data_IF_492820302218
#
_entry.id   IF_492820302218
#
_cell.length_a   1.000
_cell.length_b   1.000
_cell.length_c   1.000
_cell.angle_alpha   90.00
_cell.angle_beta   90.00
_cell.angle_gamma   90.00
#
_symmetry.space_group_name_H-M   'P 1'
#
loop_
_entity.id
_entity.type
_entity.pdbx_description
1 polymer ?
#
# COMPACT_ATOMS: atom_id res chain seq x y z
N UNK A 1 -1.34 10.21 13.44
CA UNK A 1 -1.74 11.33 14.28
C UNK A 1 -0.68 11.89 15.35
N UNK A 2 -0.47 10.85 16.22
CA UNK A 2 0.35 11.03 17.55
C UNK A 2 1.60 10.34 17.69
N UNK A 3 2.16 9.89 16.78
CA UNK A 3 3.99 9.34 16.94
C UNK A 3 4.74 10.48 17.63
N UNK A 4 5.22 10.59 18.96
CA UNK A 4 6.27 10.87 19.35
C UNK A 4 7.46 11.29 17.77
N UNK A 5 8.24 12.11 18.39
CA UNK A 5 9.62 12.43 17.58
C UNK A 5 10.39 12.02 18.37
N UNK A 6 11.51 11.59 17.62
CA UNK A 6 12.58 10.23 18.64
C UNK A 6 12.41 9.21 18.63
N UNK A 7 11.60 8.44 17.57
CA UNK A 7 11.41 7.27 17.21
C UNK A 7 12.42 6.49 16.20
N UNK A 8 12.40 4.89 16.53
CA UNK A 8 14.01 4.86 15.10
C UNK A 8 13.57 5.11 13.67
N UNK A 9 12.33 5.30 13.43
CA UNK A 9 12.04 5.47 12.33
C UNK A 9 12.13 7.42 11.64
N UNK A 10 13.07 8.40 12.60
CA UNK A 10 12.43 9.56 12.89
C UNK A 10 11.44 10.32 12.00
N UNK A 11 9.80 10.29 12.65
CA UNK A 11 9.08 10.57 11.97
C UNK A 11 8.35 11.47 13.29
N UNK A 12 7.38 12.04 13.04
CA UNK A 12 6.08 12.63 13.72
C UNK A 12 4.89 12.67 13.43
N UNK A 13 4.32 12.90 14.45
CA UNK A 13 2.68 12.44 14.08
C UNK A 13 2.43 14.49 13.99
N UNK A 14 1.36 14.87 12.86
CA UNK A 14 1.28 16.15 12.77
C UNK A 14 0.90 16.73 14.03
N UNK A 15 0.38 16.07 15.18
CA UNK A 15 -0.03 17.20 16.16
C UNK A 15 0.45 15.68 17.47
N UNK A 16 1.68 15.76 18.11
CA UNK A 16 2.11 14.48 18.31
C UNK A 16 2.15 14.71 20.11
N UNK A 17 1.61 15.81 20.17
CA UNK A 17 1.89 15.77 22.05
C UNK A 17 -0.44 15.85 22.38
N UNK A 18 -0.93 15.41 21.39
CA UNK A 18 -2.34 15.49 21.14
C UNK A 18 -2.50 14.15 22.04
N UNK A 19 -3.78 14.21 23.20
CA UNK A 19 -4.67 13.24 23.53
C UNK A 19 -4.97 12.91 22.39
N UNK A 20 -5.03 11.11 22.28
CA UNK A 20 -5.72 10.43 21.50
C UNK A 20 -7.04 9.04 22.21
N UNK A 21 -7.72 9.90 22.00
CA UNK A 21 -9.01 8.49 22.35
C UNK A 21 -9.38 7.86 21.15
N UNK A 22 -9.21 6.40 21.12
CA UNK A 22 -9.75 5.70 19.84
C UNK A 22 -10.91 4.76 20.02
N UNK A 23 -12.29 5.16 19.23
CA UNK A 23 -13.13 4.65 18.83
C UNK A 23 -13.37 3.54 17.89
N UNK A 24 -12.92 1.72 18.19
CA UNK A 24 -13.31 1.09 17.10
C UNK A 24 -14.35 0.73 16.90
N UNK A 25 -15.48 0.74 15.24
CA UNK A 25 -15.87 0.68 15.01
C UNK A 25 -16.13 -0.42 13.95
N UNK A 26 -15.07 -0.82 13.61
CA UNK A 26 -14.97 -2.17 12.81
C UNK A 26 -15.18 -3.29 13.41
N UNK A 27 -16.20 -4.26 13.42
CA UNK A 27 -15.53 -5.65 13.39
C UNK A 27 -14.83 -6.50 12.44
N UNK A 28 -14.44 -7.79 12.61
CA UNK A 28 -13.35 -8.72 11.88
C UNK A 28 -13.65 -8.58 10.58
N UNK A 29 -15.30 -8.34 9.93
CA UNK A 29 -15.66 -8.63 8.68
C UNK A 29 -15.34 -7.15 8.07
N UNK A 30 -14.72 -5.84 8.59
CA UNK A 30 -14.21 -5.32 7.94
C UNK A 30 -15.48 -4.00 7.46
N UNK A 31 -16.52 -4.33 7.84
CA UNK A 31 -17.45 -3.31 7.65
C UNK A 31 -17.94 -3.01 8.96
N UNK A 32 -18.86 -1.13 8.80
CA UNK A 32 -19.57 -0.67 9.87
C UNK A 32 -20.76 -0.61 9.26
N UNK A 33 -21.42 -0.49 10.33
CA UNK A 33 -23.22 -0.17 9.85
C UNK A 33 -23.46 1.62 10.76
N UNK A 34 -24.14 2.37 9.81
CA UNK A 34 -24.13 3.59 10.23
C UNK A 34 -25.00 3.48 11.69
N UNK A 35 -25.83 3.39 12.69
CA UNK A 35 -26.06 3.11 13.84
C UNK A 35 -24.54 3.04 14.76
N UNK A 36 -23.41 2.48 14.83
CA UNK A 36 -22.45 2.35 15.39
C UNK A 36 -20.99 3.25 14.86
N UNK A 37 -20.99 3.86 13.37
CA UNK A 37 -20.52 5.05 13.45
C UNK A 37 -21.35 6.17 13.97
N UNK A 38 -22.53 6.60 14.53
CA UNK A 38 -22.91 7.76 14.93
C UNK A 38 -22.64 7.24 16.12
N UNK A 39 -22.98 6.35 17.05
CA UNK A 39 -23.04 6.03 17.96
C UNK A 39 -21.55 6.70 18.72
N UNK A 40 -20.02 5.90 17.62
CA UNK A 40 -19.13 6.54 18.36
C UNK A 40 -18.98 7.57 17.77
N UNK A 41 -19.46 8.20 17.00
CA UNK A 41 -19.50 10.19 16.85
C UNK A 41 -19.76 10.91 17.40
N UNK A 42 -20.84 10.56 17.95
CA UNK A 42 -21.97 11.23 19.17
C UNK A 42 -21.53 11.16 20.45
N UNK A 43 -20.33 9.67 20.92
CA UNK A 43 -19.58 9.09 22.43
C UNK A 43 -18.42 10.00 22.22
N UNK A 44 -17.45 10.26 20.67
CA UNK A 44 -16.54 11.28 20.39
C UNK A 44 -16.47 12.77 21.07
N UNK A 45 -18.19 13.30 20.88
CA UNK A 45 -17.91 14.83 21.01
C UNK A 45 -18.67 14.75 22.50
N UNK A 46 -19.30 13.65 23.10
CA UNK A 46 -19.50 13.64 23.99
C UNK A 46 -18.53 13.42 25.65
N UNK A 47 -17.04 12.62 25.09
CA UNK A 47 -16.13 12.64 25.57
C UNK A 47 -15.59 13.83 25.55
N UNK A 48 -15.77 14.81 24.24
CA UNK A 48 -14.67 16.24 24.46
C UNK A 48 -13.74 16.82 23.33
N UNK A 49 -13.96 15.39 22.71
CA UNK A 49 -12.72 15.68 21.78
C UNK A 49 -13.12 17.18 21.12
N UNK A 50 -11.59 17.96 20.65
CA UNK A 50 -11.93 18.85 20.05
C UNK A 50 -11.81 18.60 18.56
N UNK A 51 -11.13 17.54 18.42
CA UNK A 51 -10.96 16.60 16.56
C UNK A 51 -11.14 15.41 17.17
N UNK A 52 -12.60 15.52 15.78
CA UNK A 52 -13.03 13.98 15.63
C UNK A 52 -12.45 13.83 14.19
N UNK A 53 -11.59 12.89 13.43
CA UNK A 53 -10.98 12.10 12.58
C UNK A 53 -11.22 10.64 12.26
N UNK A 54 -11.69 10.48 10.97
CA UNK A 54 -12.41 9.50 10.46
C UNK A 54 -11.94 8.79 8.87
N UNK A 55 -11.02 7.99 9.19
CA UNK A 55 -10.70 7.10 7.68
C UNK A 55 -11.35 6.22 7.27
N UNK A 56 -12.51 6.34 7.09
CA UNK A 56 -14.23 5.50 6.41
C UNK A 56 -14.82 5.99 5.82
N UNK A 57 -15.88 4.99 5.14
CA UNK A 57 -17.19 5.12 4.51
C UNK A 57 -17.03 4.81 3.19
N UNK A 58 -18.10 5.03 2.69
CA UNK A 58 -18.11 4.17 1.31
C UNK A 58 -18.95 5.16 0.09
N UNK A 59 -19.66 4.80 -0.99
CA UNK A 59 -19.79 5.53 -2.31
C UNK A 59 -21.36 5.89 -1.74
N UNK A 60 -21.66 7.25 -0.79
CA UNK A 60 -23.04 7.61 -0.37
C UNK A 60 -22.98 9.13 -0.90
N UNK A 61 -22.63 9.14 -1.82
CA UNK A 61 -22.19 10.74 -2.55
C UNK A 61 -23.58 11.53 -1.42
N UNK A 62 -24.28 11.66 -1.10
CA UNK A 62 -25.70 12.74 -0.45
C UNK A 62 -25.46 12.90 0.88
N UNK A 63 -26.02 14.15 0.49
CA UNK A 63 -25.19 15.27 2.10
C UNK A 63 -26.69 15.18 3.09
N UNK A 64 -27.94 14.61 2.61
CA UNK A 64 -28.65 13.78 3.35
C UNK A 64 -28.47 12.49 3.89
N UNK A 65 -27.29 11.82 3.44
CA UNK A 65 -26.99 10.81 4.53
C UNK A 65 -27.05 10.96 5.97
N UNK A 66 -27.43 9.97 6.55
CA UNK A 66 -27.40 10.34 7.85
C UNK A 66 -26.08 10.07 9.06
N UNK A 67 -25.20 9.71 8.52
CA UNK A 67 -24.56 10.15 9.16
C UNK A 67 -22.97 11.39 8.68
N UNK A 68 -23.90 11.57 7.94
CA UNK A 68 -23.12 12.77 7.26
C UNK A 68 -24.11 14.24 7.62
N UNK A 69 -25.42 14.11 8.05
CA UNK A 69 -26.05 15.04 9.10
C UNK A 69 -25.69 15.27 10.23
N UNK A 70 -25.57 13.41 10.94
CA UNK A 70 -25.18 14.08 12.34
C UNK A 70 -23.45 14.38 12.44
N UNK A 71 -22.57 14.12 11.64
CA UNK A 71 -21.24 14.27 11.39
C UNK A 71 -21.28 15.97 11.31
N UNK A 72 -21.80 16.68 10.22
CA UNK A 72 -22.51 18.12 10.02
C UNK A 72 -22.43 18.89 11.45
N UNK A 73 -23.99 18.26 12.02
CA UNK A 73 -24.40 19.03 13.39
C UNK A 73 -23.32 18.96 14.71
N UNK A 74 -21.97 18.03 14.31
CA UNK A 74 -21.17 17.69 15.42
C UNK A 74 -20.41 19.19 15.03
N UNK A 75 -19.81 19.38 14.03
CA UNK A 75 -18.93 19.85 13.33
C UNK A 75 -19.51 21.38 13.44
N UNK A 76 -20.60 21.62 13.36
CA UNK A 76 -21.25 22.55 13.73
C UNK A 76 -21.31 23.35 15.20
N UNK A 77 -21.60 22.36 16.17
CA UNK A 77 -21.78 22.05 17.82
C UNK A 77 -20.05 22.94 18.08
N UNK A 78 -19.14 22.70 16.85
CA UNK A 78 -17.79 23.37 17.89
C UNK A 78 -16.82 22.29 17.42
N UNK A 79 -16.71 21.39 17.01
CA UNK A 79 -16.01 20.65 16.81
C UNK A 79 -15.30 20.45 15.11
N UNK A 80 -14.07 20.12 15.07
CA UNK A 80 -13.51 19.41 13.88
C UNK A 80 -13.66 18.45 13.38
N UNK A 81 -14.44 18.21 12.71
CA UNK A 81 -14.56 17.04 12.10
C UNK A 81 -13.78 16.37 10.31
N UNK A 82 -13.25 15.69 10.35
CA UNK A 82 -12.44 15.25 9.25
C UNK A 82 -12.92 13.88 8.87
N UNK A 83 -12.83 13.91 7.25
CA UNK A 83 -13.57 12.33 6.61
C UNK A 83 -12.72 12.51 5.38
N UNK A 84 -12.27 11.38 5.15
CA UNK A 84 -11.63 10.76 3.92
C UNK A 84 -12.71 10.80 3.03
N UNK A 85 -12.83 11.12 1.68
CA UNK A 85 -13.42 11.47 0.67
C UNK A 85 -13.88 10.34 -0.10
N UNK A 86 -12.85 9.63 0.37
CA UNK A 86 -12.83 8.11 -0.80
C UNK A 86 -12.08 7.88 -1.72
N UNK A 87 -12.06 6.71 -2.32
CA UNK A 87 -11.15 6.18 -3.46
C UNK A 87 -12.07 5.93 -4.55
N UNK A 88 -13.12 6.00 -4.86
CA UNK A 88 -14.13 5.59 -6.05
C UNK A 88 -13.93 6.54 -7.27
N UNK A 89 -13.51 7.61 -6.95
CA UNK A 89 -13.65 8.91 -7.84
C UNK A 89 -13.80 8.73 -9.22
N UNK A 90 -12.75 7.43 -9.60
CA UNK A 90 -13.02 7.09 -11.24
C UNK A 90 -14.57 6.65 -11.61
N UNK A 91 -15.39 6.06 -10.67
CA UNK A 91 -17.01 6.06 -10.92
C UNK A 91 -17.34 7.28 -10.86
N UNK A 92 -17.52 8.04 -10.83
CA UNK A 92 -17.78 9.17 -11.08
C UNK A 92 -18.28 10.35 -9.78
N UNK A 93 -18.84 11.35 -10.11
CA UNK A 93 -18.66 12.56 -9.08
C UNK A 93 -20.25 11.72 -7.80
N UNK A 94 -20.56 11.03 -8.02
CA UNK A 94 -22.04 10.43 -7.26
C UNK A 94 -21.36 9.61 -6.09
N UNK A 95 -19.84 9.11 -6.00
CA UNK A 95 -19.27 7.91 -5.61
C UNK A 95 -18.46 8.87 -4.87
N UNK A 96 -18.71 10.31 -3.75
CA UNK A 96 -18.16 10.50 -3.22
C UNK A 96 -18.51 9.51 -1.33
N UNK A 97 -17.14 9.39 -0.85
CA UNK A 97 -17.84 8.73 0.57
C UNK A 97 -18.83 9.43 1.46
N UNK A 98 -19.54 9.02 1.75
CA UNK A 98 -20.54 9.14 3.25
C UNK A 98 -19.84 8.77 4.26
N UNK A 99 -19.41 8.97 5.69
CA UNK A 99 -20.04 10.59 5.78
C UNK A 99 -18.90 11.83 5.69
N UNK A 100 -17.99 12.06 4.27
CA UNK A 100 -17.30 12.72 3.91
C UNK A 100 -18.49 13.76 3.13
N UNK A 101 -19.71 13.31 2.86
CA UNK A 101 -20.61 14.36 1.78
C UNK A 101 -21.36 15.03 2.85
N UNK A 102 -20.99 15.50 4.37
CA UNK A 102 -21.46 16.05 5.47
C UNK A 102 -20.97 17.84 4.83
N UNK A 103 -22.15 18.88 5.26
CA UNK A 103 -21.86 20.22 4.62
C UNK A 103 -21.06 20.77 5.57
N UNK A 104 -20.91 20.38 6.79
CA UNK A 104 -19.73 21.14 8.03
C UNK A 104 -18.72 20.50 7.90
N UNK A 105 -18.11 19.49 7.45
CA UNK A 105 -17.08 18.38 7.92
C UNK A 105 -15.97 19.28 6.44
N UNK A 106 -14.96 18.88 7.02
CA UNK A 106 -13.93 18.61 6.24
C UNK A 106 -13.60 17.14 5.75
N UNK A 107 -13.82 17.18 4.18
CA UNK A 107 -13.87 16.34 3.28
C UNK A 107 -12.48 15.88 2.75
N UNK A 108 -11.86 15.41 3.25
CA UNK A 108 -9.78 15.20 2.67
C UNK A 108 -9.70 14.59 1.48
N UNK A 109 -9.58 15.16 -0.18
CA UNK A 109 -8.95 14.28 -1.04
C UNK A 109 -7.41 13.86 -0.36
N UNK A 110 -6.95 12.96 -1.41
CA UNK A 110 -5.42 12.79 -1.65
C UNK A 110 -4.35 13.38 -2.61
N UNK A 111 -3.26 13.59 -2.08
CA UNK A 111 -2.14 13.66 -3.47
C UNK A 111 -1.14 12.90 -2.49
N UNK A 112 -0.08 12.38 -3.87
CA UNK A 112 0.74 11.81 -3.87
C UNK A 112 2.23 12.57 -3.23
N UNK A 113 3.12 11.91 -2.18
CA UNK A 113 3.73 13.28 -1.74
C UNK A 113 5.18 13.11 -2.77
N UNK A 114 5.82 14.27 -2.76
CA UNK A 114 7.02 14.33 -3.87
C UNK A 114 7.96 13.48 -3.06
N UNK A 115 8.22 13.20 -2.12
CA UNK A 115 9.06 12.16 -1.87
C UNK A 115 8.93 10.87 -0.97
N UNK A 116 9.57 9.67 -1.12
CA UNK A 116 9.10 8.69 -0.99
C UNK A 116 10.25 7.59 -0.30
N UNK A 117 10.41 7.09 1.12
CA UNK A 117 10.92 6.70 1.82
C UNK A 117 11.58 5.01 0.72
N UNK A 118 12.60 4.73 0.63
CA UNK A 118 12.87 3.70 -0.43
C UNK A 118 13.91 2.80 0.43
N UNK A 119 14.12 1.56 -0.17
CA UNK A 119 14.91 0.73 0.24
C UNK A 119 15.88 0.35 -0.97
N UNK A 120 16.92 -0.08 -1.19
CA UNK A 120 17.67 -0.66 -2.63
C UNK A 120 18.15 -1.90 -2.40
N UNK A 121 17.38 -2.93 -3.34
CA UNK A 121 18.50 -3.98 -3.72
C UNK A 121 19.12 -3.65 -4.11
N UNK A 122 20.70 -4.70 -3.77
CA UNK A 122 21.99 -4.21 -4.68
C UNK A 122 22.27 -5.51 -5.91
N UNK A 123 22.85 -5.15 -7.39
CA UNK A 123 23.08 -6.43 -8.07
C UNK A 123 24.36 -6.25 -8.20
N UNK A 124 24.98 -7.51 -8.36
CA UNK A 124 26.43 -8.05 -8.33
C UNK A 124 27.25 -7.12 -9.04
N UNK A 125 26.38 -6.61 -9.89
CA UNK A 125 27.38 -5.37 -10.86
C UNK A 125 27.48 -4.03 -10.34
N UNK A 126 26.84 -3.98 -8.84
CA UNK A 126 26.82 -2.57 -8.59
C UNK A 126 25.23 -1.55 -8.63
N UNK A 127 24.30 -1.77 -9.72
CA UNK A 127 23.47 -1.15 -9.79
C UNK A 127 22.54 -1.41 -8.42
N UNK A 128 21.86 -0.27 -8.33
CA UNK A 128 20.72 -0.83 -7.38
C UNK A 128 19.47 -0.39 -8.06
N UNK A 129 18.33 -1.16 -7.39
CA UNK A 129 17.11 -1.38 -7.46
C UNK A 129 16.29 -0.80 -6.25
N UNK A 130 15.43 0.03 -6.54
CA UNK A 130 14.68 0.70 -5.47
C UNK A 130 13.66 0.06 -5.39
N UNK A 131 12.45 -0.09 -4.13
CA UNK A 131 11.56 -0.40 -3.07
C UNK A 131 10.99 -0.02 -2.58
N UNK A 132 9.74 0.10 -2.31
CA UNK A 132 9.17 0.38 -1.28
C UNK A 132 8.94 0.24 0.29
N UNK A 133 9.91 -0.29 1.13
CA UNK A 133 9.55 -0.56 2.19
C UNK A 133 10.59 0.23 3.51
N UNK A 134 10.09 0.23 4.57
CA UNK A 134 10.82 0.83 5.98
C UNK A 134 11.83 0.20 6.12
N UNK A 135 11.78 -1.64 5.99
CA UNK A 135 12.69 -2.36 6.86
C UNK A 135 13.50 -2.73 5.51
N UNK A 136 14.51 -3.75 5.29
CA UNK A 136 15.05 -4.08 4.56
C UNK A 136 14.20 -5.73 4.23
N UNK A 137 13.94 -6.23 3.11
CA UNK A 137 13.11 -7.62 2.80
C UNK A 137 14.10 -9.01 3.65
N UNK A 138 13.58 -9.37 4.23
CA UNK A 138 14.27 -10.88 4.46
C UNK A 138 14.16 -11.67 3.92
N UNK A 139 14.98 -10.94 2.78
CA UNK A 139 15.34 -12.42 1.72
C UNK A 139 17.46 -12.40 2.23
N UNK A 140 17.65 -13.88 1.72
CA UNK A 140 19.17 -14.10 2.14
C UNK A 140 19.84 -13.23 0.81
N UNK A 141 20.96 -12.60 1.22
CA UNK A 141 22.00 -12.44 -0.09
C UNK A 141 22.51 -13.02 -0.68
N UNK A 142 22.90 -12.43 -2.40
CA UNK A 142 23.57 -12.93 -3.12
C UNK A 142 22.48 -14.10 -4.42
N UNK A 143 21.33 -14.16 -4.17
CA UNK A 143 20.84 -15.19 -3.97
C UNK A 143 20.65 -14.75 -6.06
N UNK A 144 20.66 -16.01 -7.08
CA UNK A 144 20.16 -16.05 -8.29
C UNK A 144 18.95 -15.38 -8.78
N UNK A 145 18.27 -14.62 -9.62
CA UNK A 145 17.04 -14.10 -10.43
C UNK A 145 15.95 -15.54 -11.34
N UNK A 146 15.20 -15.57 -10.89
CA UNK A 146 14.62 -16.01 -11.86
C UNK A 146 13.71 -15.84 -12.46
N UNK A 147 13.60 -15.61 -13.68
CA UNK A 147 11.92 -14.90 -14.31
C UNK A 147 10.98 -15.76 -14.44
N UNK A 148 10.15 -16.09 -14.39
CA UNK A 148 8.67 -16.31 -14.47
C UNK A 148 8.60 -16.53 -16.10
N UNK A 149 8.29 -15.26 -16.69
CA UNK A 149 8.37 -15.51 -18.30
C UNK A 149 9.63 -14.21 -18.66
N UNK A 150 9.96 -15.30 -19.96
CA UNK A 150 11.03 -14.48 -20.47
C UNK A 150 10.73 -13.18 -21.27
N UNK A 151 9.44 -13.06 -21.95
CA UNK A 151 8.50 -12.07 -22.61
C UNK A 151 8.12 -10.98 -21.60
N UNK A 152 8.47 -9.76 -21.55
CA UNK A 152 8.33 -8.68 -20.63
C UNK A 152 7.00 -8.04 -20.97
N UNK A 153 6.13 -8.51 -21.76
CA UNK A 153 4.95 -7.42 -22.49
C UNK A 153 3.81 -8.77 -21.96
N UNK A 154 3.96 -9.78 -21.54
CA UNK A 154 2.93 -11.20 -20.49
C UNK A 154 1.70 -10.13 -19.55
N UNK A 155 0.67 -9.79 -20.06
CA UNK A 155 0.03 -9.49 -19.17
C UNK A 155 -0.80 -10.26 -17.98
N UNK A 156 -0.32 -11.79 -18.57
CA UNK A 156 -0.81 -12.89 -17.30
C UNK A 156 0.11 -13.57 -16.33
N UNK A 157 0.97 -12.59 -16.91
CA UNK A 157 2.50 -13.36 -15.99
C UNK A 157 2.13 -14.26 -14.37
N UNK A 158 2.40 -15.74 -14.58
CA UNK A 158 1.90 -16.28 -12.96
C UNK A 158 0.51 -16.29 -12.86
N UNK A 159 -0.31 -15.77 -13.16
CA UNK A 159 -1.87 -15.68 -13.36
C UNK A 159 -2.52 -17.30 -12.75
N UNK A 160 -1.90 -18.25 -14.20
CA UNK A 160 -1.91 -19.26 -13.75
C UNK A 160 -1.19 -20.31 -13.33
N UNK A 161 -1.24 -21.42 -12.64
CA UNK A 161 -0.36 -22.68 -12.23
C UNK A 161 0.87 -22.91 -13.30
N UNK A 162 2.28 -22.56 -12.86
CA UNK A 162 3.44 -22.28 -13.69
C UNK A 162 3.88 -23.93 -14.16
N UNK A 163 3.96 -24.16 -15.17
CA UNK A 163 4.49 -25.61 -15.95
C UNK A 163 5.11 -26.49 -15.25
N UNK A 164 4.77 -27.88 -15.47
CA UNK A 164 5.50 -28.63 -14.50
C UNK A 164 7.07 -29.02 -14.67
N UNK A 165 7.34 -28.17 -16.10
CA UNK A 165 9.09 -28.66 -16.45
C UNK A 165 9.59 -26.83 -15.38
N UNK A 166 8.75 -26.18 -15.29
CA UNK A 166 9.29 -24.94 -13.88
C UNK A 166 10.59 -25.89 -13.18
N UNK A 167 11.99 -25.51 -12.94
CA UNK A 167 12.68 -25.46 -11.96
C UNK A 167 12.09 -25.17 -10.19
N UNK A 168 12.84 -26.38 -9.63
CA UNK A 168 12.44 -25.38 -7.98
C UNK A 168 13.18 -24.12 -8.26
N UNK A 169 12.48 -23.37 -7.51
CA UNK A 169 12.94 -21.60 -6.84
C UNK A 169 12.98 -21.36 -5.77
N UNK A 170 13.15 -22.39 -5.04
CA UNK A 170 13.55 -22.06 -3.40
C UNK A 170 14.83 -21.52 -3.26
N UNK A 171 16.15 -21.40 -4.34
CA UNK A 171 17.10 -20.73 -4.21
C UNK A 171 17.10 -19.62 -5.19
N UNK A 172 16.18 -18.90 -5.39
CA UNK A 172 15.80 -18.17 -6.42
C UNK A 172 14.91 -16.80 -5.75
N UNK A 173 15.34 -15.36 -6.11
CA UNK A 173 14.28 -14.54 -6.31
C UNK A 173 13.82 -14.26 -7.64
N UNK A 174 12.71 -14.90 -7.48
CA UNK A 174 11.62 -15.01 -8.20
C UNK A 174 10.78 -13.25 -8.55
N UNK A 175 11.14 -12.95 -10.17
CA UNK A 175 10.39 -12.06 -10.49
C UNK A 175 9.53 -11.94 -12.08
N UNK A 176 8.56 -11.50 -11.18
CA UNK A 176 7.16 -11.37 -11.71
C UNK A 176 7.16 -10.20 -12.59
N UNK A 177 6.20 -10.17 -13.60
CA UNK A 177 5.65 -8.88 -13.98
C UNK A 177 3.98 -8.57 -13.66
N UNK A 178 3.88 -7.05 -12.69
CA UNK A 178 2.28 -6.83 -12.96
C UNK A 178 1.43 -7.18 -13.81
N UNK A 179 0.30 -7.34 -13.55
CA UNK A 179 -0.34 -7.59 -14.98
C UNK A 179 -2.24 -7.45 -14.26
N UNK A 180 -2.89 -9.01 -14.69
CA UNK A 180 -4.43 -8.72 -14.76
C UNK A 180 -4.61 -9.47 -13.33
N UNK A 181 -3.90 -9.92 -12.96
CA UNK A 181 -4.28 -11.08 -11.60
C UNK A 181 -3.49 -10.58 -10.46
N UNK A 182 -4.41 -10.48 -8.91
CA UNK A 182 -3.64 -9.91 -7.96
C UNK A 182 -2.29 -10.68 -7.33
N UNK A 183 -1.31 -9.82 -6.75
CA UNK A 183 0.09 -9.81 -6.30
C UNK A 183 -0.05 -11.47 -5.87
N UNK A 184 -0.65 -11.61 -5.10
CA UNK A 184 -1.00 -13.10 -4.30
C UNK A 184 -1.33 -14.09 -4.65
N UNK A 185 -2.05 -14.67 -5.69
CA UNK A 185 -2.12 -14.79 -6.64
C UNK A 185 -0.96 -15.77 -7.42
N UNK A 186 -0.04 -14.75 -7.96
CA UNK A 186 1.35 -14.95 -8.46
C UNK A 186 1.82 -15.22 -7.77
N UNK A 187 2.11 -15.03 -6.78
CA UNK A 187 3.62 -15.41 -5.67
C UNK A 187 3.25 -16.70 -5.44
N UNK A 188 2.18 -17.25 -4.91
CA UNK A 188 1.04 -18.22 -5.04
C UNK A 188 1.78 -19.55 -5.57
N UNK A 189 1.21 -19.05 -6.66
CA UNK A 189 1.68 -20.14 -8.16
C UNK A 189 3.12 -20.37 -8.39
N UNK A 190 3.74 -18.81 -8.22
CA UNK A 190 5.11 -19.67 -8.41
C UNK A 190 6.19 -20.30 -6.93
N UNK A 191 5.40 -20.09 -5.89
CA UNK A 191 5.49 -20.17 -4.78
C UNK A 191 5.04 -22.23 -4.46
N UNK A 192 4.43 -22.56 -5.18
CA UNK A 192 4.33 -24.12 -5.67
C UNK A 192 4.95 -24.71 -6.50
N UNK A 193 6.17 -23.79 -7.03
CA UNK A 193 7.18 -24.69 -7.56
C UNK A 193 8.35 -24.35 -6.42
N UNK A 194 8.54 -23.74 -5.74
CA UNK A 194 9.51 -23.90 -4.29
C UNK A 194 9.79 -22.60 -4.10
N UNK A 195 8.98 -20.86 -4.81
CA UNK A 195 9.61 -19.76 -4.86
C UNK A 195 9.16 -19.49 -3.36
N UNK A 196 10.06 -18.41 -2.88
CA UNK A 196 10.38 -18.04 -1.29
C UNK A 196 10.32 -16.52 -1.48
N UNK A 197 10.96 -15.53 -2.13
CA UNK A 197 11.33 -14.52 -2.16
C UNK A 197 11.34 -14.05 -3.80
N UNK A 198 10.30 -12.59 -3.37
CA UNK A 198 9.67 -12.31 -4.79
C UNK A 198 9.91 -10.79 -5.24
N UNK A 199 9.97 -10.16 -6.33
CA UNK A 199 10.05 -9.01 -7.03
C UNK A 199 9.15 -8.80 -7.91
N UNK A 200 8.07 -8.29 -7.75
CA UNK A 200 6.73 -7.65 -8.35
C UNK A 200 7.71 -6.55 -9.27
N UNK A 201 7.32 -6.50 -10.86
CA UNK A 201 7.75 -5.13 -11.20
C UNK A 201 6.71 -4.62 -12.51
N UNK A 202 6.95 -3.46 -12.14
CA UNK A 202 5.58 -2.64 -12.93
C UNK A 202 4.89 -3.03 -14.83
N UNK A 203 3.96 -2.72 -14.98
CA UNK A 203 3.70 -3.11 -16.13
C UNK A 203 4.01 -1.18 -17.22
N UNK A 204 3.61 -0.33 -16.22
CA UNK A 204 3.83 0.78 -16.67
C UNK A 204 4.81 2.01 -15.01
N UNK A 205 5.55 2.44 -15.85
CA UNK A 205 6.90 3.70 -14.78
C UNK A 205 5.95 4.11 -14.44
N UNK A 206 6.06 4.17 -12.68
CA UNK A 206 5.54 5.46 -11.72
C UNK A 206 5.74 5.14 -10.56
N UNK A 207 5.00 5.82 -9.60
CA UNK A 207 5.35 6.05 -8.44
C UNK A 207 5.35 4.66 -7.48
N UNK A 208 6.50 3.86 -7.11
CA UNK A 208 6.75 2.96 -6.22
C UNK A 208 5.21 3.17 -5.08
N UNK A 209 4.74 2.08 -4.88
CA UNK A 209 4.02 1.76 -3.86
C UNK A 209 4.70 0.40 -3.02
N UNK A 210 3.66 0.20 -1.93
CA UNK A 210 3.67 -1.06 -1.08
C UNK A 210 2.90 -2.07 -1.70
N UNK A 211 3.09 -3.35 -1.49
CA UNK A 211 2.23 -4.36 -2.35
C UNK A 211 2.33 -5.55 -1.55
N UNK A 212 0.83 -6.14 -1.03
CA UNK A 212 0.63 -7.14 -0.50
C UNK A 212 0.89 -8.30 -1.45
N UNK A 213 2.22 -9.53 -0.67
CA UNK A 213 2.97 -10.45 -1.57
C UNK A 213 2.95 -11.76 -0.11
N UNK A 214 2.01 -11.60 0.83
CA UNK A 214 1.97 -12.37 2.53
C UNK A 214 1.36 -13.63 1.93
N UNK A 215 2.02 -14.84 2.57
CA UNK A 215 2.99 -14.81 3.17
C UNK A 215 4.22 -14.57 3.14
N UNK A 216 4.59 -14.44 1.43
CA UNK A 216 6.07 -14.34 1.40
C UNK A 216 6.53 -13.07 1.49
N UNK A 217 7.63 -12.78 1.76
CA UNK A 217 8.43 -11.54 1.61
C UNK A 217 8.24 -11.11 -0.37
N UNK A 218 8.20 -9.93 -0.42
CA UNK A 218 8.69 -9.47 -1.72
C UNK A 218 8.34 -7.95 -1.79
N UNK A 219 8.53 -7.43 -2.95
CA UNK A 219 8.17 -5.76 -3.09
C UNK A 219 7.58 -5.52 -4.41
N UNK A 220 7.63 -4.48 -5.10
CA UNK A 220 7.42 -4.22 -6.34
C UNK A 220 8.51 -3.21 -6.16
N UNK A 221 9.10 -2.91 -7.98
CA UNK A 221 9.86 -2.43 -8.41
C UNK A 221 9.47 -1.73 -10.03
N UNK A 222 10.29 -1.31 -9.97
CA UNK A 222 9.52 -0.24 -11.71
C UNK A 222 9.91 -0.86 -12.80
N UNK A 223 8.91 -1.09 -13.98
CA UNK A 223 9.18 -1.15 -15.05
C UNK A 223 10.37 -1.44 -15.58
N UNK A 224 11.34 -0.54 -15.64
CA UNK A 224 12.54 -0.67 -15.97
C UNK A 224 13.74 -1.18 -15.56
N UNK A 225 13.31 -1.34 -14.33
CA UNK A 225 14.49 -2.19 -13.39
C UNK A 225 13.99 -3.42 -13.18
N UNK A 226 12.54 -3.99 -13.80
CA UNK A 226 12.49 -5.31 -13.80
C UNK A 226 12.88 -5.83 -15.50
N UNK A 227 12.72 -5.03 -16.17
CA UNK A 227 13.25 -5.05 -17.52
C UNK A 227 14.84 -5.33 -17.66
N UNK A 228 15.29 -4.93 -16.58
CA UNK A 228 17.09 -5.01 -16.56
C UNK A 228 17.06 -5.46 -15.94
N UNK A 229 16.34 -6.80 -14.76
CA UNK A 229 17.04 -7.97 -14.69
C UNK A 229 16.48 -8.78 -15.32
N UNK A 230 15.48 -8.66 -16.10
CA UNK A 230 15.37 -10.11 -16.97
C UNK A 230 16.25 -9.93 -17.94
N UNK A 231 16.80 -8.60 -18.80
CA UNK A 231 17.31 -9.02 -20.08
C UNK A 231 18.65 -8.66 -19.77
N UNK A 232 18.95 -8.32 -18.85
CA UNK A 232 20.65 -8.02 -18.32
C UNK A 232 21.14 -8.73 -17.18
N UNK A 233 20.65 -8.58 -16.08
CA UNK A 233 20.98 -9.15 -15.09
C UNK A 233 21.03 -10.67 -15.31
N UNK A 234 19.89 -11.53 -15.62
CA UNK A 234 19.92 -12.68 -15.81
C UNK A 234 20.62 -13.58 -16.61
N UNK A 235 20.51 -12.85 -18.11
CA UNK A 235 21.68 -13.84 -19.07
C UNK A 235 23.66 -13.37 -18.48
N UNK A 236 23.73 -12.27 -17.41
CA UNK A 236 24.77 -12.03 -17.21
C UNK A 236 24.83 -13.26 -15.88
N UNK A 237 24.49 -13.91 -15.51
CA UNK A 237 24.28 -14.69 -14.16
C UNK A 237 24.41 -13.67 -13.09
N UNK A 238 23.64 -12.27 -12.80
CA UNK A 238 23.94 -11.33 -11.70
C UNK A 238 23.12 -11.92 -10.59
N UNK A 239 23.52 -11.59 -9.65
CA UNK A 239 22.89 -11.58 -8.48
C UNK A 239 22.21 -10.57 -7.24
N UNK A 240 21.38 -10.71 -6.91
CA UNK A 240 20.68 -9.91 -6.05
C UNK A 240 20.88 -9.85 -4.59
N UNK A 241 21.45 -8.40 -3.75
CA UNK A 241 20.89 -8.65 -2.26
C UNK A 241 20.19 -7.92 -1.90
N UNK A 242 19.91 -7.70 -0.30
CA UNK A 242 18.89 -6.98 0.45
C UNK A 242 19.42 -6.18 1.25
N UNK A 243 20.62 -5.66 1.24
CA UNK A 243 21.10 -4.79 2.25
C UNK A 243 20.43 -3.55 3.19
N UNK A 244 20.42 -3.34 4.37
CA UNK A 244 19.63 -2.16 5.15
C UNK A 244 20.36 -1.12 4.39
N UNK A 245 20.24 -0.32 2.80
CA UNK A 245 20.06 0.65 1.87
C UNK A 245 18.86 1.66 1.90
N UNK A 246 18.36 2.66 3.32
CA UNK A 246 17.02 3.36 3.34
C UNK A 246 17.98 4.62 2.63
N UNK A 247 16.99 5.28 1.24
CA UNK A 247 17.11 6.31 0.91
C UNK A 247 15.43 6.73 1.04
N UNK A 248 15.59 8.28 0.40
CA UNK A 248 14.50 9.32 0.55
C UNK A 248 14.64 9.63 -1.40
N UNK A 249 13.81 9.03 -2.10
CA UNK A 249 13.92 9.34 -3.52
C UNK A 249 12.53 10.38 -3.80
N UNK A 250 12.91 10.54 -5.17
CA UNK A 250 11.77 11.44 -5.34
C UNK A 250 10.67 10.92 -6.09
N UNK A 251 9.60 11.03 -5.62
CA UNK A 251 8.32 10.42 -6.27
C UNK A 251 7.81 10.89 -7.52
N UNK A 252 7.88 10.25 -8.90
CA UNK A 252 7.75 10.40 -10.13
C UNK A 252 6.46 11.05 -9.77
#
# INVERSE_FOLDING_TARGET
IGANPNNPWNISGVAYEAEINAYRVFGCAGSVPDDVLIASLLRAYKDGNDIITLSLGGPDGWTEAVSGVVASRIAEAGRIVTIAAGNDGAYGSWYASGPATGLSVISVGSVDNTAVNLQNASVSNGRQIAYQSLERLAIPDGLPIYAVSQDPTVPADACDPLPDNTPDLSNYVVLIRRGTCAFTQKVTNAAAKGGKYFLIYDNIDGSLGAISTSPYPGALITQKDGIFLLQEAIPKNYTISFPNSPFTGVNP
#
